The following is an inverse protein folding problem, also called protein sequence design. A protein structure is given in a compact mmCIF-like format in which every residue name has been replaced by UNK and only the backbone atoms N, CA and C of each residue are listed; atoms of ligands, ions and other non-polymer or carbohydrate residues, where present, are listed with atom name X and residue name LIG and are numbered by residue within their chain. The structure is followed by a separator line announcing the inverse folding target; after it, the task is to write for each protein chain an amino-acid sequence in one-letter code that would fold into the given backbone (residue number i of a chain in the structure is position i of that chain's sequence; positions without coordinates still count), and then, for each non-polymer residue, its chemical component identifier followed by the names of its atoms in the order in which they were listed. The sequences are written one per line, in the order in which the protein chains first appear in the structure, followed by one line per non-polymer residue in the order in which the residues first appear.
data_IF_043657564558
#
_entry.id   IF_043657564558
#
_cell.length_a   1.000
_cell.length_b   1.000
_cell.length_c   1.000
_cell.angle_alpha   90.00
_cell.angle_beta   90.00
_cell.angle_gamma   90.00
#
_symmetry.space_group_name_H-M   'P 1'
#
loop_
_entity.id
_entity.type
_entity.pdbx_description
1 polymer ?
#
# COMPACT_ATOMS: atom_id res chain seq x y z
N UNK A 1 -21.55 3.21 -8.22
CA UNK A 1 -20.19 4.39 -7.38
C UNK A 1 -19.34 4.75 -8.20
N UNK A 2 -19.22 6.22 -8.91
CA UNK A 2 -18.43 6.75 -9.48
C UNK A 2 -16.95 6.51 -9.09
N UNK A 3 -15.73 6.45 -10.09
CA UNK A 3 -14.25 5.87 -10.12
C UNK A 3 -14.31 6.91 -9.36
N UNK A 4 -14.54 8.39 -9.40
CA UNK A 4 -14.30 9.65 -7.89
C UNK A 4 -14.62 9.15 -6.81
N UNK A 5 -15.77 8.84 -6.31
CA UNK A 5 -16.56 8.11 -5.02
C UNK A 5 -15.77 7.21 -4.42
N UNK A 6 -15.24 6.20 -5.15
CA UNK A 6 -14.26 4.76 -4.76
C UNK A 6 -12.70 5.67 -3.79
N UNK A 7 -12.09 6.45 -5.07
CA UNK A 7 -11.08 7.15 -4.94
C UNK A 7 -10.66 8.33 -4.11
N UNK A 8 -11.74 8.99 -3.26
CA UNK A 8 -12.12 10.28 -2.57
C UNK A 8 -12.62 9.35 -1.41
N UNK A 9 -13.08 8.13 -1.00
CA UNK A 9 -13.19 7.20 -0.28
C UNK A 9 -12.23 6.67 0.38
N UNK A 10 -11.66 5.91 -0.48
CA UNK A 10 -10.23 4.78 -0.32
C UNK A 10 -9.33 5.91 1.22
N UNK A 11 -9.05 7.18 0.28
CA UNK A 11 -8.15 8.06 1.02
C UNK A 11 -8.51 8.89 1.88
N UNK A 12 -10.22 9.46 2.25
CA UNK A 12 -10.75 9.61 3.22
C UNK A 12 -10.34 8.49 4.23
N UNK A 13 -11.03 7.63 4.34
CA UNK A 13 -10.96 5.95 5.01
C UNK A 13 -9.17 5.96 5.83
N UNK A 14 -8.37 5.99 4.98
CA UNK A 14 -7.01 5.97 5.15
C UNK A 14 -6.63 6.73 6.24
N UNK A 15 -6.67 8.57 5.59
CA UNK A 15 -6.49 9.32 6.48
C UNK A 15 -7.05 9.29 8.00
N UNK A 16 -8.46 8.80 8.07
CA UNK A 16 -9.31 8.42 9.24
C UNK A 16 -8.22 7.23 10.35
N UNK A 17 -7.96 6.30 9.63
CA UNK A 17 -7.25 5.51 10.34
C UNK A 17 -6.40 5.52 10.85
N UNK A 18 -5.11 6.39 10.43
CA UNK A 18 -4.23 7.45 10.58
C UNK A 18 -3.93 7.92 11.14
N UNK A 19 -4.96 8.69 11.47
CA UNK A 19 -5.08 10.06 12.96
C UNK A 19 -5.69 9.22 13.78
N UNK A 20 -6.56 8.05 14.11
CA UNK A 20 -7.06 7.59 15.01
C UNK A 20 -6.39 6.37 15.42
N UNK A 21 -5.10 6.00 14.61
CA UNK A 21 -4.00 5.10 15.07
C UNK A 21 -3.07 5.98 15.96
N UNK A 22 -2.36 7.42 15.36
CA UNK A 22 -1.25 8.20 16.02
C UNK A 22 -2.23 8.77 16.97
N UNK A 23 -3.46 9.21 17.29
CA UNK A 23 -4.07 9.30 18.45
C UNK A 23 -4.12 8.47 19.50
N UNK A 24 -3.84 7.45 19.33
CA UNK A 24 -4.48 6.02 20.02
C UNK A 24 -2.57 5.96 20.80
N UNK A 25 -1.64 5.76 19.85
CA UNK A 25 -0.29 5.95 20.17
C UNK A 25 -0.13 7.11 21.22
N UNK A 26 -0.44 8.66 20.93
CA UNK A 26 -0.11 9.52 21.90
C UNK A 26 -0.81 9.46 22.82
N UNK A 27 -2.17 8.48 23.67
CA UNK A 27 -2.75 8.81 24.34
C UNK A 27 -1.93 7.65 25.26
N UNK A 28 -1.73 6.26 24.76
CA UNK A 28 -0.91 5.52 25.32
C UNK A 28 0.67 5.63 25.63
N UNK A 29 1.33 6.31 24.77
CA UNK A 29 2.71 6.96 24.90
C UNK A 29 2.54 8.02 26.60
N UNK A 30 1.34 8.82 26.62
CA UNK A 30 0.98 9.54 27.60
C UNK A 30 0.62 8.99 29.04
N UNK A 31 0.07 7.50 28.74
CA UNK A 31 -0.54 7.06 30.01
C UNK A 31 1.02 5.98 30.81
N UNK A 32 1.91 5.85 30.24
CA UNK A 32 3.19 5.16 30.24
C UNK A 32 3.67 5.54 31.34
N UNK A 33 3.78 6.56 31.94
CA UNK A 33 4.27 7.06 32.70
C UNK A 33 3.62 6.46 34.19
N UNK A 34 2.37 6.52 34.15
CA UNK A 34 1.41 6.53 35.18
C UNK A 34 1.84 5.06 35.33
N UNK A 35 1.73 4.18 34.07
CA UNK A 35 1.73 2.93 34.01
C UNK A 35 3.06 2.34 34.94
N UNK A 36 4.17 2.79 34.90
CA UNK A 36 5.52 2.75 35.02
C UNK A 36 5.27 3.12 36.89
N UNK A 37 4.75 3.61 36.92
CA UNK A 37 4.56 4.88 38.47
C UNK A 37 4.14 3.56 39.53
N UNK A 38 3.01 2.50 39.21
CA UNK A 38 2.34 1.46 39.14
C UNK A 38 3.17 0.19 39.04
N UNK A 39 4.20 0.22 39.03
CA UNK A 39 5.08 -0.97 38.62
C UNK A 39 6.54 -0.45 39.59
N UNK A 40 6.72 0.54 40.30
CA UNK A 40 7.86 0.54 41.06
C UNK A 40 8.40 -0.41 42.03
N UNK A 41 7.46 -1.67 42.51
CA UNK A 41 7.87 -2.47 43.14
C UNK A 41 8.55 -3.57 42.42
N UNK A 42 8.74 -3.71 40.75
CA UNK A 42 9.57 -4.17 40.35
C UNK A 42 10.90 -3.85 40.04
N UNK A 43 11.77 -4.59 39.93
CA UNK A 43 12.95 -4.22 39.64
C UNK A 43 12.83 -4.06 38.15
N UNK A 44 13.76 -2.99 37.99
CA UNK A 44 13.69 -2.21 36.15
C UNK A 44 14.67 -3.46 35.35
N UNK A 45 15.32 -4.61 36.11
CA UNK A 45 16.06 -5.45 35.29
C UNK A 45 14.95 -6.65 34.93
N UNK A 46 14.07 -6.77 35.64
CA UNK A 46 12.91 -7.97 35.53
C UNK A 46 12.29 -7.77 34.93
N UNK A 47 11.82 -6.26 35.16
CA UNK A 47 10.50 -5.32 34.16
C UNK A 47 11.37 -5.58 32.42
N UNK A 48 13.00 -5.12 32.04
CA UNK A 48 12.99 -5.35 30.79
C UNK A 48 13.62 -6.91 30.35
N UNK A 49 14.08 -8.18 31.34
CA UNK A 49 13.65 -8.90 31.01
C UNK A 49 12.26 -9.62 30.50
N UNK A 50 11.44 -9.19 31.07
CA UNK A 50 10.07 -9.94 30.78
C UNK A 50 9.55 -9.26 29.60
N UNK A 51 9.90 -7.85 29.30
CA UNK A 51 9.67 -7.21 28.02
C UNK A 51 10.53 -7.72 27.09
N UNK A 52 11.85 -8.26 27.17
CA UNK A 52 12.61 -9.08 26.01
C UNK A 52 11.93 -10.58 25.83
N UNK A 53 11.84 -10.84 26.94
CA UNK A 53 11.43 -11.96 26.62
C UNK A 53 9.66 -12.95 25.84
N UNK A 54 9.19 -11.63 26.45
CA UNK A 54 7.86 -11.63 26.13
C UNK A 54 7.63 -11.12 24.46
N UNK A 55 8.55 -10.40 24.18
CA UNK A 55 8.70 -9.90 22.59
C UNK A 55 9.17 -10.58 21.82
N UNK A 56 10.04 -11.61 22.54
CA UNK A 56 10.88 -12.21 21.76
C UNK A 56 9.97 -13.64 21.24
N UNK A 57 9.44 -14.52 22.41
CA UNK A 57 8.27 -15.56 22.35
C UNK A 57 7.34 -14.95 21.20
N UNK A 58 6.20 -13.45 21.75
CA UNK A 58 5.47 -13.53 20.47
C UNK A 58 6.03 -13.56 18.97
N UNK A 59 7.22 -13.18 18.90
CA UNK A 59 7.95 -13.52 17.23
C UNK A 59 7.91 -14.46 16.81
N UNK A 60 8.82 -15.27 17.73
CA UNK A 60 9.33 -16.79 17.90
C UNK A 60 7.91 -17.84 17.30
N UNK A 61 7.22 -17.39 18.20
CA UNK A 61 5.34 -18.15 18.10
C UNK A 61 4.87 -18.06 16.58
N UNK A 62 4.76 -16.59 16.53
CA UNK A 62 4.71 -15.79 14.93
C UNK A 62 4.92 -16.68 13.85
N UNK A 63 6.40 -16.73 13.38
CA UNK A 63 7.51 -17.46 13.04
C UNK A 63 7.00 -18.41 12.73
N UNK A 64 6.99 -19.25 13.55
CA UNK A 64 6.23 -20.73 14.39
C UNK A 64 5.20 -21.55 13.49
N UNK A 65 3.94 -20.17 13.30
CA UNK A 65 2.73 -20.75 12.99
C UNK A 65 3.03 -20.13 11.56
N UNK A 66 3.38 -19.33 11.38
CA UNK A 66 3.13 -19.08 9.95
C UNK A 66 4.12 -20.32 8.74
N UNK A 67 5.14 -20.73 9.39
CA UNK A 67 5.66 -21.58 8.63
C UNK A 67 4.78 -22.88 7.89
N UNK A 68 4.27 -23.29 8.80
CA UNK A 68 3.16 -24.56 8.84
C UNK A 68 1.76 -23.53 8.35
N UNK A 69 1.27 -22.69 8.75
CA UNK A 69 0.23 -22.12 8.05
C UNK A 69 0.19 -22.31 6.52
N UNK A 70 1.67 -21.62 6.04
CA UNK A 70 1.79 -21.45 4.44
C UNK A 70 1.99 -23.08 3.65
N UNK A 71 2.94 -23.94 4.52
CA UNK A 71 3.22 -25.09 3.84
C UNK A 71 1.67 -26.20 4.34
N UNK A 72 1.77 -26.48 5.19
CA UNK A 72 0.78 -27.66 5.81
C UNK A 72 -0.09 -27.89 4.77
N UNK A 73 -1.23 -26.54 4.28
CA UNK A 73 -2.25 -26.85 3.26
C UNK A 73 -1.81 -27.39 2.27
N UNK A 74 -0.98 -26.22 1.39
CA UNK A 74 -0.46 -27.10 0.04
C UNK A 74 0.42 -27.82 0.18
N UNK A 75 0.92 -28.92 0.98
CA UNK A 75 1.28 -30.08 1.24
C UNK A 75 0.44 -31.26 0.99
N UNK A 76 -0.72 -30.64 2.13
CA UNK A 76 -1.87 -31.92 1.84
C UNK A 76 -3.00 -31.90 0.61
N UNK A 77 -3.15 -30.73 0.16
CA UNK A 77 -3.74 -30.23 -1.22
C UNK A 77 -3.12 -30.42 -2.56
N UNK A 78 -3.01 -31.32 -3.26
CA UNK A 78 -2.93 -31.29 -4.42
C UNK A 78 -3.01 -30.31 -5.69
N UNK A 79 -4.81 -30.01 -5.52
CA UNK A 79 -5.33 -28.86 -6.05
C UNK A 79 -4.56 -27.20 -5.58
N UNK A 80 -4.33 -27.09 -4.24
CA UNK A 80 -3.82 -25.74 -3.80
C UNK A 80 -2.60 -25.69 -4.67
N UNK A 81 -1.55 -26.67 -4.46
CA UNK A 81 -0.33 -26.55 -4.68
C UNK A 81 -0.22 -26.33 -6.36
N UNK A 82 -1.15 -26.42 -7.22
CA UNK A 82 -1.26 -26.23 -8.70
C UNK A 82 -1.37 -25.47 -9.15
N UNK A 83 -2.77 -24.29 -8.27
CA UNK A 83 -3.23 -23.04 -8.28
C UNK A 83 -2.10 -22.05 -7.67
N UNK A 84 -1.53 -22.01 -6.40
CA UNK A 84 -0.71 -21.42 -6.00
C UNK A 84 0.55 -22.18 -5.23
N UNK A 85 1.36 -21.69 -6.30
CA UNK A 85 2.80 -22.72 -5.91
C UNK A 85 3.34 -22.22 -4.45
N UNK A 86 4.12 -22.84 -4.26
CA UNK A 86 4.93 -22.85 -2.50
C UNK A 86 5.71 -21.62 -2.45
N UNK A 87 5.87 -20.72 -1.67
CA UNK A 87 6.66 -19.34 -1.86
C UNK A 87 7.73 -19.63 -1.55
N UNK A 88 8.78 -19.15 -1.69
CA UNK A 88 10.09 -19.49 -0.88
C UNK A 88 10.13 -18.84 0.10
N UNK A 89 11.20 -20.09 1.18
CA UNK A 89 11.12 -19.84 2.18
C UNK A 89 11.11 -18.39 3.08
N UNK A 90 12.53 -17.91 2.55
CA UNK A 90 12.19 -16.21 2.45
C UNK A 90 11.54 -15.18 2.48
N UNK A 91 10.66 -15.44 1.58
CA UNK A 91 9.10 -14.89 1.77
C UNK A 91 8.23 -14.78 2.71
N UNK A 92 8.10 -16.54 2.59
CA UNK A 92 7.64 -16.76 4.06
C UNK A 92 8.21 -16.05 5.35
N UNK A 93 9.22 -16.13 5.70
CA UNK A 93 10.20 -15.71 6.70
C UNK A 93 9.93 -13.83 7.13
N UNK A 94 10.11 -13.15 5.61
CA UNK A 94 9.56 -12.13 5.76
C UNK A 94 8.10 -11.94 5.87
N UNK A 95 7.27 -12.82 5.20
CA UNK A 95 5.55 -12.34 5.97
C UNK A 95 5.39 -12.37 7.29
N UNK A 96 6.45 -13.20 7.77
CA UNK A 96 6.64 -13.61 9.36
C UNK A 96 7.14 -12.72 10.38
N UNK A 97 8.22 -12.04 9.60
CA UNK A 97 8.65 -10.56 10.30
C UNK A 97 7.91 -9.64 9.82
N UNK A 98 7.15 -9.27 9.04
CA UNK A 98 5.86 -7.97 8.74
C UNK A 98 5.29 -8.05 9.52
N UNK A 99 4.59 -8.57 10.82
CA UNK A 99 3.66 -9.06 11.51
C UNK A 99 3.29 -7.75 12.47
N UNK A 100 3.89 -6.67 11.93
CA UNK A 100 3.86 -5.81 13.43
C UNK A 100 2.28 -5.42 13.89
N UNK A 101 2.33 -5.63 15.46
CA UNK A 101 1.84 -5.14 16.06
C UNK A 101 0.83 -4.26 16.28
N UNK A 102 -0.45 -3.77 15.90
CA UNK A 102 -0.97 -3.15 16.14
C UNK A 102 -1.79 -2.40 17.28
N UNK A 103 -2.76 -1.36 17.46
CA UNK A 103 -3.77 -1.10 18.63
C UNK A 103 -4.49 -1.54 19.23
N UNK A 104 -4.79 -3.16 18.04
CA UNK A 104 -5.40 -4.12 18.82
C UNK A 104 -5.23 -4.70 19.58
N UNK A 105 -4.07 -4.97 19.54
CA UNK A 105 -2.76 -5.67 20.90
C UNK A 105 -3.64 -5.05 22.14
N UNK A 106 -3.27 -3.71 22.48
CA UNK A 106 -3.39 -2.93 23.02
C UNK A 106 -4.86 -3.06 23.57
N UNK A 107 -5.76 -2.89 22.37
CA UNK A 107 -7.46 -2.11 23.40
C UNK A 107 -7.71 -3.95 23.81
N UNK A 108 -7.45 -5.23 23.25
CA UNK A 108 -7.75 -6.05 24.56
C UNK A 108 -6.87 -6.06 26.04
N UNK A 109 -5.94 -5.62 25.95
CA UNK A 109 -4.82 -5.59 26.83
C UNK A 109 -5.77 -4.51 28.33
N UNK A 110 -6.48 -3.19 27.48
CA UNK A 110 -7.01 -2.14 28.03
C UNK A 110 -8.04 -2.65 28.95
N UNK A 111 -8.90 -3.82 27.93
CA UNK A 111 -10.36 -4.29 27.95
C UNK A 111 -10.10 -5.27 29.50
N UNK A 112 -8.97 -5.60 29.69
CA UNK A 112 -8.87 -6.45 31.05
C UNK A 112 -9.54 -5.81 32.21
N UNK A 113 -10.21 -6.39 32.89
CA UNK A 113 -11.16 -5.94 33.93
C UNK A 113 -10.32 -5.37 35.36
N UNK A 114 -10.74 -4.63 35.88
CA UNK A 114 -10.05 -3.35 36.86
C UNK A 114 -10.07 -4.55 38.36
N UNK A 115 -11.20 -5.50 38.45
CA UNK A 115 -11.52 -6.11 39.45
C UNK A 115 -11.62 -7.82 39.03
N UNK A 116 -10.95 -8.35 39.84
CA UNK A 116 -11.29 -10.28 39.82
C UNK A 116 -12.93 -10.28 40.02
N UNK A 117 -13.59 -11.43 39.52
CA UNK A 117 -14.87 -11.78 39.69
C UNK A 117 -15.31 -11.75 41.39
N UNK A 118 -14.16 -11.83 42.34
CA UNK A 118 -14.53 -11.38 43.66
C UNK A 118 -14.32 -10.00 44.48
N UNK A 119 -14.04 -9.53 43.59
CA UNK A 119 -13.79 -8.00 43.70
C UNK A 119 -12.61 -6.53 44.02
N UNK A 120 -11.77 -8.22 44.10
CA UNK A 120 -10.26 -7.91 44.49
C UNK A 120 -9.56 -7.04 43.19
N UNK A 121 -8.70 -6.07 43.49
CA UNK A 121 -8.18 -5.60 42.67
C UNK A 121 -6.99 -6.31 41.52
N UNK A 122 -7.20 -6.17 40.37
CA UNK A 122 -6.11 -7.14 39.21
C UNK A 122 -4.89 -6.68 39.43
N UNK A 123 -4.14 -6.77 40.38
CA UNK A 123 -2.78 -6.56 40.48
C UNK A 123 -1.96 -6.53 39.06
N UNK A 124 -1.70 -7.54 38.44
CA UNK A 124 -1.03 -8.06 37.42
C UNK A 124 -1.30 -6.92 35.74
N UNK A 125 -2.76 -6.46 35.96
CA UNK A 125 -2.81 -5.35 34.79
C UNK A 125 -1.68 -4.47 33.82
N UNK A 126 -1.56 -3.58 35.07
CA UNK A 126 -0.49 -2.48 34.80
C UNK A 126 0.50 -3.20 34.08
N UNK A 127 1.08 -4.63 34.73
CA UNK A 127 2.38 -5.25 34.01
C UNK A 127 2.12 -5.54 32.39
N UNK A 128 0.54 -5.99 32.19
CA UNK A 128 0.24 -6.53 31.36
C UNK A 128 0.16 -5.36 29.86
N UNK A 129 -0.38 -4.29 30.46
CA UNK A 129 -0.69 -3.44 29.61
C UNK A 129 1.06 -2.85 29.74
N UNK A 130 1.85 -2.82 30.21
CA UNK A 130 3.60 -2.55 29.88
C UNK A 130 4.18 -3.13 28.84
N UNK A 131 3.67 -4.75 29.20
CA UNK A 131 4.75 -5.61 28.54
C UNK A 131 3.64 -5.40 27.21
N UNK A 132 2.80 -5.11 27.23
CA UNK A 132 1.82 -5.08 25.32
C UNK A 132 2.42 -3.93 24.87
N UNK A 133 2.23 -2.77 25.81
CA UNK A 133 3.32 -1.32 25.04
C UNK A 133 4.68 -1.51 24.16
N UNK A 134 5.73 -2.11 25.21
CA UNK A 134 7.17 -2.90 25.01
C UNK A 134 6.79 -3.39 23.77
N UNK A 135 5.84 -4.54 23.33
CA UNK A 135 6.20 -5.47 22.28
C UNK A 135 5.57 -4.59 21.19
N UNK A 136 4.58 -3.84 21.03
CA UNK A 136 3.82 -3.10 20.28
C UNK A 136 4.98 -1.94 19.85
N UNK A 137 5.92 -1.82 20.57
CA UNK A 137 7.12 -0.49 20.71
C UNK A 137 8.13 -1.22 19.66
N UNK A 138 8.58 -2.36 20.24
CA UNK A 138 9.70 -3.24 19.68
C UNK A 138 9.31 -3.97 18.18
N UNK A 139 7.61 -4.65 17.48
CA UNK A 139 7.38 -5.12 16.88
C UNK A 139 7.45 -3.81 15.65
N UNK A 140 6.62 -2.64 15.77
CA UNK A 140 6.57 -1.51 14.88
C UNK A 140 7.79 -0.65 15.00
N UNK A 141 8.74 0.07 15.99
CA UNK A 141 9.76 0.25 15.57
C UNK A 141 10.96 -0.85 15.42
N UNK A 142 11.22 -1.19 16.14
CA UNK A 142 11.94 -2.96 16.00
C UNK A 142 12.11 -3.08 14.37
N UNK A 143 10.97 -4.17 14.62
CA UNK A 143 10.45 -5.11 12.98
C UNK A 143 9.95 -4.33 12.05
N UNK A 144 9.23 -2.98 12.07
CA UNK A 144 9.30 -1.89 10.70
C UNK A 144 10.85 -1.64 10.46
N UNK A 145 11.93 -1.00 11.11
CA UNK A 145 12.77 -0.21 10.84
C UNK A 145 14.08 -1.54 10.01
N UNK A 146 13.34 -3.13 10.44
CA UNK A 146 14.46 -4.01 10.45
C UNK A 146 14.27 -4.81 8.87
N UNK A 147 12.63 -4.43 8.63
CA UNK A 147 11.93 -4.69 7.14
C UNK A 147 12.82 -5.01 6.13
N UNK A 148 12.54 -3.47 5.99
CA UNK A 148 13.61 -3.20 4.24
C UNK A 148 14.58 -3.59 4.23
N UNK A 149 15.80 -3.86 5.36
CA UNK A 149 16.89 -4.48 5.47
C UNK A 149 16.72 -5.55 5.44
N UNK A 150 15.90 -6.44 6.14
CA UNK A 150 15.65 -8.33 6.10
C UNK A 150 15.39 -8.33 4.24
N UNK A 151 14.56 -7.67 3.81
CA UNK A 151 14.27 -7.96 2.42
C UNK A 151 15.02 -7.93 1.32
N UNK A 152 16.14 -6.96 1.50
CA UNK A 152 17.25 -6.24 0.63
C UNK A 152 18.47 -7.67 0.86
N UNK A 153 18.72 -8.03 2.15
CA UNK A 153 19.58 -8.97 2.40
C UNK A 153 18.97 -10.50 2.07
N UNK A 154 17.46 -10.34 2.05
CA UNK A 154 16.89 -12.15 2.11
C UNK A 154 16.87 -12.18 0.33
N UNK A 155 17.25 -11.40 -0.49
CA UNK A 155 16.94 -11.17 -1.99
C UNK A 155 15.32 -11.28 -2.39
N UNK A 156 14.25 -11.14 -1.42
CA UNK A 156 12.72 -11.27 -1.68
C UNK A 156 12.65 -10.02 -2.69
N UNK A 157 12.77 -10.32 -4.22
CA UNK A 157 11.89 -9.58 -4.94
C UNK A 157 11.17 -10.05 -5.22
N UNK A 158 10.14 -9.24 -5.88
CA UNK A 158 8.95 -9.91 -5.92
C UNK A 158 9.20 -11.25 -6.92
N UNK A 159 8.48 -12.34 -7.03
CA UNK A 159 8.82 -13.68 -7.93
C UNK A 159 8.02 -13.14 -9.22
N UNK A 160 7.77 -12.32 -9.57
CA UNK A 160 7.08 -11.96 -10.82
C UNK A 160 5.43 -12.55 -10.43
N UNK A 161 4.94 -13.30 -9.85
CA UNK A 161 3.90 -13.59 -10.10
C UNK A 161 2.83 -12.89 -9.50
N UNK A 162 3.08 -12.00 -8.71
CA UNK A 162 1.64 -10.45 -9.14
C UNK A 162 1.59 -9.91 -10.13
N UNK A 163 2.85 -9.45 -10.82
CA UNK A 163 2.93 -8.72 -11.64
C UNK A 163 2.36 -9.75 -13.28
N UNK A 164 2.40 -10.88 -13.13
CA UNK A 164 1.89 -11.82 -14.16
C UNK A 164 0.66 -11.73 -14.14
N UNK A 165 0.03 -11.60 -12.94
CA UNK A 165 -1.45 -11.95 -13.03
C UNK A 165 -2.04 -10.29 -13.25
N UNK A 166 -1.60 -9.42 -12.94
CA UNK A 166 -2.00 -7.81 -13.11
C UNK A 166 -1.20 -7.86 -14.69
N UNK A 167 -0.20 -8.43 -14.86
CA UNK A 167 -0.17 -7.75 -16.39
C UNK A 167 -1.11 -8.92 -17.55
N UNK A 168 -1.24 -10.12 -17.20
CA UNK A 168 -2.44 -10.93 -17.83
C UNK A 168 -3.84 -10.53 -17.43
N UNK A 169 -4.03 -9.65 -16.79
CA UNK A 169 -5.56 -8.81 -16.68
C UNK A 169 -5.59 -7.47 -17.30
N UNK A 170 -4.39 -7.22 -17.23
CA UNK A 170 -4.04 -5.82 -18.20
C UNK A 170 -4.28 -5.93 -19.66
N UNK A 171 -4.19 -7.02 -20.08
CA UNK A 171 -3.83 -7.85 -21.43
C UNK A 171 -4.62 -8.22 -21.78
N UNK A 172 -5.84 -8.88 -21.01
CA UNK A 172 -7.18 -9.39 -21.08
C UNK A 172 -8.06 -8.05 -20.91
N UNK A 173 -7.68 -6.93 -20.76
CA UNK A 173 -8.65 -6.02 -20.19
C UNK A 173 -8.41 -5.29 -21.76
N UNK A 174 -6.93 -5.00 -22.21
CA UNK A 174 -6.90 -4.18 -23.78
C UNK A 174 -7.12 -5.29 -24.95
N UNK A 175 -6.99 -6.58 -24.64
CA UNK A 175 -8.14 -7.16 -25.54
C UNK A 175 -9.55 -7.00 -25.73
N UNK A 176 -9.96 -7.15 -24.86
CA UNK A 176 -11.53 -6.96 -24.73
C UNK A 176 -11.74 -5.44 -24.89
N UNK A 177 -10.90 -4.14 -24.81
CA UNK A 177 -11.28 -3.05 -25.35
C UNK A 177 -10.65 -2.64 -27.09
N UNK A 178 -9.98 -3.50 -27.10
CA UNK A 178 -9.58 -3.36 -28.86
C UNK A 178 -10.95 -4.71 -29.80
N UNK A 179 -11.40 -5.69 -28.89
CA UNK A 179 -12.33 -6.15 -29.95
C UNK A 179 -13.85 -5.27 -29.60
N UNK A 180 -14.11 -4.58 -29.00
CA UNK A 180 -15.07 -3.39 -28.26
C UNK A 180 -15.08 -2.51 -29.56
N UNK A 181 -13.30 -1.60 -29.75
CA UNK A 181 -13.51 -0.68 -30.75
C UNK A 181 -13.45 -1.47 -31.99
N UNK A 182 -13.80 -2.40 -32.26
CA UNK A 182 -13.99 -3.26 -33.23
C UNK A 182 -15.48 -3.24 -33.93
N UNK A 183 -15.82 -3.55 -32.91
CA UNK A 183 -17.32 -4.01 -32.95
C UNK A 183 -18.02 -2.28 -33.32
N UNK A 184 -17.49 -1.37 -32.51
CA UNK A 184 -17.58 0.31 -32.31
C UNK A 184 -17.75 0.56 -33.66
N UNK A 185 -16.94 0.43 -34.63
CA UNK A 185 -16.86 0.89 -36.36
C UNK A 185 -18.19 0.78 -37.45
N UNK A 186 -18.81 -0.33 -36.65
CA UNK A 186 -19.74 -0.70 -37.28
C UNK A 186 -21.64 0.22 -36.64
N UNK A 187 -20.75 -0.01 -35.67
CA UNK A 187 -22.22 0.80 -34.58
C UNK A 187 -22.13 2.44 -34.62
N UNK A 188 -20.92 2.89 -34.99
CA UNK A 188 -20.73 4.52 -35.21
C UNK A 188 -20.24 5.01 -36.78
N UNK A 189 -20.70 4.66 -37.43
CA UNK A 189 -19.81 4.65 -39.37
C UNK A 189 -19.70 6.08 -39.35
N UNK A 190 -20.14 7.13 -38.83
CA UNK A 190 -19.73 8.60 -38.66
C UNK A 190 -18.49 9.01 -38.27
N UNK A 191 -17.83 8.40 -37.23
CA UNK A 191 -16.94 8.67 -36.35
C UNK A 191 -15.94 7.82 -36.91
N UNK A 192 -15.67 7.33 -38.09
CA UNK A 192 -14.20 6.65 -37.54
C UNK A 192 -13.00 7.35 -37.09
N UNK A 193 -12.38 8.75 -37.67
CA UNK A 193 -11.47 9.40 -36.87
C UNK A 193 -11.38 9.51 -35.24
N UNK A 194 -12.76 9.42 -34.66
CA UNK A 194 -12.45 9.03 -33.44
C UNK A 194 -12.23 7.67 -32.92
N UNK A 195 -13.03 6.64 -33.57
CA UNK A 195 -12.33 5.16 -33.23
C UNK A 195 -10.92 5.17 -33.77
N UNK A 196 -10.41 5.43 -35.00
CA UNK A 196 -9.21 5.45 -35.45
C UNK A 196 -8.25 6.01 -34.31
N UNK A 197 -8.44 7.29 -33.53
CA UNK A 197 -7.58 7.42 -32.38
C UNK A 197 -8.13 6.62 -31.06
N UNK A 198 -9.05 6.03 -31.30
CA UNK A 198 -8.76 4.96 -29.74
C UNK A 198 -8.47 3.76 -30.14
N UNK A 199 -8.32 3.44 -31.68
CA UNK A 199 -7.45 1.99 -31.79
C UNK A 199 -6.39 2.24 -31.84
N UNK A 200 -5.29 3.42 -32.21
CA UNK A 200 -4.28 3.99 -32.18
C UNK A 200 -3.56 4.10 -30.69
N UNK A 201 -4.76 4.25 -29.75
CA UNK A 201 -4.18 4.31 -28.53
C UNK A 201 -4.20 3.11 -27.94
N UNK A 202 -5.23 2.47 -27.42
CA UNK A 202 -5.24 0.94 -27.23
C UNK A 202 -4.46 0.13 -28.01
N UNK A 203 -3.78 -0.29 -28.99
CA UNK A 203 -3.02 -0.30 -29.18
C UNK A 203 -1.39 -0.20 -29.09
N UNK A 204 -1.07 1.23 -28.99
CA UNK A 204 0.23 2.05 -28.50
C UNK A 204 0.43 1.11 -26.79
N UNK A 205 -0.92 1.35 -25.80
CA UNK A 205 -0.92 0.52 -24.92
C UNK A 205 -0.67 -0.44 -25.21
N UNK A 206 -1.14 -1.31 -25.70
CA UNK A 206 -0.89 -2.94 -25.67
C UNK A 206 0.47 -3.60 -26.09
N UNK A 207 1.13 -2.90 -27.34
CA UNK A 207 2.71 -2.52 -27.62
C UNK A 207 3.55 -2.36 -26.23
N UNK A 208 3.39 -1.60 -25.63
CA UNK A 208 4.39 -0.82 -24.20
C UNK A 208 3.75 -1.92 -23.39
N UNK A 209 2.98 -3.10 -23.46
CA UNK A 209 2.77 -3.51 -21.93
C UNK A 209 3.24 -5.26 -22.30
N UNK A 210 3.49 -5.56 -24.00
CA UNK A 210 4.25 -6.22 -24.37
C UNK A 210 5.69 -6.10 -24.22
N UNK A 211 6.16 -5.49 -24.33
CA UNK A 211 7.72 -5.11 -23.99
C UNK A 211 8.50 -5.41 -22.33
N UNK A 212 7.59 -4.25 -22.14
CA UNK A 212 7.65 -4.73 -20.41
C UNK A 212 7.79 -6.36 -19.73
N UNK A 213 6.85 -7.01 -20.96
CA UNK A 213 6.74 -8.51 -20.28
C UNK A 213 8.22 -9.39 -20.59
N UNK A 214 8.63 -8.78 -22.07
CA UNK A 214 9.44 -9.88 -22.70
C UNK A 214 11.09 -9.81 -22.27
N UNK A 215 11.43 -8.40 -21.70
CA UNK A 215 12.66 -7.92 -20.65
C UNK A 215 12.81 -7.35 -20.22
N UNK A 216 12.98 -7.18 -18.48
CA UNK A 216 13.52 -6.46 -17.98
C UNK A 216 13.91 -5.28 -18.04
N UNK A 217 13.65 -4.06 -17.43
CA UNK A 217 13.80 -2.90 -18.19
C UNK A 217 14.86 -2.37 -18.75
N UNK A 218 14.33 -2.58 -20.16
CA UNK A 218 15.28 -2.30 -21.18
C UNK A 218 15.37 -0.76 -20.83
N UNK A 219 17.04 0.04 -20.94
CA UNK A 219 16.97 1.74 -20.59
C UNK A 219 16.14 2.05 -22.15
N UNK A 220 15.94 1.59 -22.98
CA UNK A 220 15.21 2.08 -23.92
C UNK A 220 13.79 2.29 -23.79
N UNK A 221 13.17 1.74 -23.28
CA UNK A 221 11.66 1.65 -23.13
C UNK A 221 11.33 2.52 -21.63
N UNK A 222 12.06 2.84 -21.03
CA UNK A 222 12.14 3.80 -19.67
C UNK A 222 12.77 5.02 -20.66
N UNK A 223 13.78 5.36 -21.19
CA UNK A 223 13.75 6.35 -22.10
C UNK A 223 12.84 7.08 -23.43
N UNK A 224 11.80 6.29 -23.47
CA UNK A 224 10.86 6.15 -24.45
C UNK A 224 9.84 6.78 -23.46
N UNK A 225 9.69 5.99 -22.63
CA UNK A 225 8.58 7.09 -21.16
C UNK A 225 8.84 8.05 -20.60
N UNK A 226 10.36 8.57 -20.64
CA UNK A 226 10.78 9.97 -20.24
C UNK A 226 10.81 10.87 -21.08
N UNK A 227 10.91 10.55 -23.00
CA UNK A 227 10.70 11.50 -23.40
C UNK A 227 9.41 11.90 -24.24
N UNK A 228 8.52 10.33 -23.82
CA UNK A 228 6.65 10.81 -23.78
C UNK A 228 6.05 11.90 -23.13
N UNK A 229 7.15 11.63 -21.55
CA UNK A 229 6.66 12.74 -20.61
C UNK A 229 7.25 14.57 -20.94
N UNK A 230 8.31 14.53 -21.13
CA UNK A 230 9.11 15.61 -21.69
C UNK A 230 8.44 16.52 -22.83
N UNK A 231 8.05 15.69 -23.63
CA UNK A 231 7.33 16.12 -25.49
C UNK A 231 6.30 16.50 -24.39
N UNK A 232 4.83 16.28 -23.62
CA UNK A 232 3.89 16.11 -23.32
C UNK A 232 3.68 17.44 -22.13
N UNK A 233 4.67 17.58 -21.20
CA UNK A 233 5.21 18.51 -20.46
C UNK A 233 5.58 19.94 -21.41
N UNK A 234 5.91 19.90 -22.16
CA UNK A 234 6.69 21.02 -22.69
C UNK A 234 5.22 21.43 -23.89
N UNK A 235 4.08 20.92 -24.45
CA UNK A 235 2.84 21.14 -24.63
C UNK A 235 2.04 21.72 -24.02
N UNK A 236 1.64 21.09 -22.57
CA UNK A 236 1.14 21.91 -21.63
C UNK A 236 1.88 23.27 -21.49
N UNK A 237 3.15 23.60 -21.36
CA UNK A 237 3.11 24.80 -20.68
C UNK A 237 3.45 25.91 -21.73
N UNK A 238 3.38 25.27 -23.35
CA UNK A 238 2.80 26.43 -24.07
C UNK A 238 1.65 26.47 -24.13
N UNK A 239 0.18 25.73 -24.03
CA UNK A 239 -0.78 25.90 -23.69
C UNK A 239 -1.26 27.14 -22.72
N UNK A 240 -0.26 26.83 -21.30
CA UNK A 240 -0.57 27.61 -20.40
C UNK A 240 0.14 29.04 -20.77
N UNK A 241 1.52 28.90 -21.33
CA UNK A 241 1.51 30.57 -21.47
C UNK A 241 0.38 31.34 -22.55
N UNK A 242 -0.04 30.46 -23.78
CA UNK A 242 -0.89 31.12 -24.38
C UNK A 242 -2.30 31.50 -23.53
N UNK A 243 -2.48 30.71 -22.85
CA UNK A 243 -4.10 30.94 -21.89
C UNK A 243 -3.52 32.45 -20.83
N UNK A 244 -2.48 32.32 -20.69
CA UNK A 244 -1.69 33.78 -19.29
C UNK A 244 -1.36 34.73 -20.53
N UNK A 245 -1.56 34.51 -21.86
CA UNK A 245 -0.68 35.88 -22.83
C UNK A 245 -2.70 36.52 -22.95
N UNK A 246 -3.52 35.14 -23.32
CA UNK A 246 -5.17 35.95 -23.19
C UNK A 246 -5.44 37.19 -21.63
N UNK A 247 -5.45 36.25 -21.36
CA UNK A 247 -5.64 37.27 -19.78
C UNK A 247 -4.46 38.46 -19.38
N UNK A 248 -3.17 38.15 -19.77
CA UNK A 248 -2.80 39.91 -19.73
C UNK A 248 -3.16 40.81 -21.12
N UNK A 249 -3.57 40.22 -22.00
CA UNK A 249 -4.73 41.11 -23.34
C UNK A 249 -5.47 41.41 -23.20
N UNK A 250 -6.40 41.29 -21.87
CA UNK A 250 -7.67 40.94 -21.83
C UNK A 250 -8.46 40.73 -21.99
N UNK A 251 -8.55 39.55 -22.86
CA UNK A 251 -9.76 38.75 -23.66
C UNK A 251 -9.98 37.67 -22.88
N UNK A 252 -9.57 37.63 -21.63
CA UNK A 252 -10.53 36.05 -21.21
C UNK A 252 -10.56 37.06 -19.36
N UNK A 253 -11.20 36.91 -18.72
CA UNK A 253 -11.30 36.89 -16.79
C UNK A 253 -10.48 35.60 -16.49
N UNK A 254 -9.83 36.39 -15.17
CA UNK A 254 -9.04 35.88 -14.60
C UNK A 254 -9.67 34.49 -13.98
N UNK A 255 -11.10 33.89 -14.11
CA UNK A 255 -12.14 32.85 -13.66
C UNK A 255 -12.09 32.14 -15.19
N UNK A 256 -12.22 32.27 -15.80
CA UNK A 256 -12.16 31.63 -17.13
C UNK A 256 -10.44 30.88 -16.89
N UNK A 257 -9.41 32.28 -16.55
CA UNK A 257 -7.94 31.51 -16.91
C UNK A 257 -7.92 30.19 -15.57
N UNK A 258 -8.57 30.46 -14.56
CA UNK A 258 -7.98 29.53 -13.05
C UNK A 258 -8.84 28.16 -13.93
N UNK A 259 -9.86 28.28 -14.43
CA UNK A 259 -11.04 26.92 -15.01
C UNK A 259 -9.93 25.88 -15.81
N UNK A 260 -9.18 27.04 -17.21
CA UNK A 260 -8.32 26.11 -17.96
C UNK A 260 -7.39 25.62 -17.25
N UNK A 261 -7.02 26.33 -16.33
CA UNK A 261 -5.40 26.06 -15.68
C UNK A 261 -5.69 24.74 -15.40
N UNK A 262 -6.87 24.87 -14.35
CA UNK A 262 -7.20 23.27 -13.41
C UNK A 262 -7.09 22.15 -14.29
N UNK A 263 -8.00 22.54 -15.32
CA UNK A 263 -7.73 21.06 -16.09
C UNK A 263 -6.44 20.83 -16.55
N UNK A 264 -5.76 21.95 -16.91
CA UNK A 264 -4.22 21.56 -17.39
C UNK A 264 -3.66 20.54 -16.08
N UNK A 265 -3.73 21.43 -14.90
CA UNK A 265 -3.26 20.33 -13.93
C UNK A 265 -3.85 19.34 -13.63
N UNK A 266 -4.44 19.26 -13.96
CA UNK A 266 -5.64 17.85 -14.05
C UNK A 266 -4.65 16.77 -15.12
N UNK A 267 -4.42 17.49 -16.11
CA UNK A 267 -3.74 16.34 -17.49
C UNK A 267 -2.48 16.51 -16.83
N UNK A 268 -2.06 17.09 -16.39
CA UNK A 268 -0.17 17.09 -15.68
C UNK A 268 0.12 16.02 -15.14
N UNK A 269 -0.99 15.89 -13.64
CA UNK A 269 -1.04 14.93 -12.33
C UNK A 269 -1.45 13.53 -13.26
N UNK A 270 -2.17 13.29 -14.31
CA UNK A 270 -2.59 12.32 -14.75
C UNK A 270 -1.03 11.26 -15.58
N UNK A 271 -0.30 12.26 -15.91
CA UNK A 271 0.83 11.76 -16.42
C UNK A 271 2.28 11.42 -15.26
N UNK A 272 2.23 11.64 -14.17
CA UNK A 272 3.01 11.33 -13.07
C UNK A 272 2.57 10.50 -12.34
N UNK A 273 1.33 10.21 -12.26
CA UNK A 273 1.04 9.15 -11.66
C UNK A 273 1.26 7.56 -12.60
#
# INVERSE_FOLDING_TARGET
MSSETRMLGSGAWQMLLFLLNGLIFILIGLELPSIMARLSDYPAVDLALYAVAVSATVVAVRILWIFPATYLPRRLSSKLRTRDPSPPWQTVLVIGWAGMRGVVSLAAALSLPLTLPGGQPFSERPLIIFLTFVVILVTLVGQGLTLPLLIKRLGVADDGGGHHEEAHARQAALAAAQSRIEELTDEFPDHDDLIAQLRNQYQHRAEHLGDHHQGGPSGEAEKELLDHRLIRRAVIEAEREAVIGLRDRGSISDEAMRRVERDLDLEEMRLEA
#
